data_IF_222205539892
#
_entry.id   IF_222205539892
#
_cell.length_a   1.000
_cell.length_b   1.000
_cell.length_c   1.000
_cell.angle_alpha   90.00
_cell.angle_beta   90.00
_cell.angle_gamma   90.00
#
_symmetry.space_group_name_H-M   'P 1'
#
loop_
_entity.id
_entity.type
_entity.pdbx_description
1 polymer ?
#
# COMPACT_ATOMS: atom_id res chain seq x y z
N UNK A 1 5.12 -14.52 3.81
CA UNK A 1 4.10 -13.30 3.97
C UNK A 1 3.02 -14.13 4.29
N UNK A 2 2.49 -14.85 3.89
CA UNK A 2 1.02 -16.15 4.17
C UNK A 2 1.10 -16.28 5.65
N UNK A 3 2.65 -16.99 5.95
CA UNK A 3 3.11 -16.86 7.48
C UNK A 3 2.50 -16.09 8.42
N UNK A 4 2.72 -14.45 8.38
CA UNK A 4 2.59 -14.17 9.44
C UNK A 4 1.47 -13.57 9.20
N UNK A 5 0.66 -13.37 7.96
CA UNK A 5 -0.94 -13.24 8.35
C UNK A 5 -1.71 -14.48 8.84
N UNK A 6 -1.09 -15.63 8.70
CA UNK A 6 -1.97 -16.95 9.38
C UNK A 6 -1.68 -16.54 10.52
N UNK A 7 -0.23 -16.53 11.32
CA UNK A 7 -0.55 -16.71 12.35
C UNK A 7 -1.29 -15.16 13.29
N UNK A 8 -1.08 -14.49 12.59
CA UNK A 8 -2.00 -13.43 13.09
C UNK A 8 -3.76 -13.39 13.46
N UNK A 9 -3.97 -14.77 11.97
CA UNK A 9 -5.43 -15.01 12.26
C UNK A 9 -5.77 -16.10 13.28
N UNK A 10 -4.38 -16.85 13.51
CA UNK A 10 -4.65 -18.07 14.45
C UNK A 10 -4.69 -17.80 16.09
N UNK A 11 -3.97 -16.41 16.20
CA UNK A 11 -3.74 -15.74 17.38
C UNK A 11 -5.26 -14.70 17.53
N UNK A 12 -5.74 -14.00 17.08
CA UNK A 12 -7.26 -13.48 16.98
C UNK A 12 -8.35 -14.58 17.19
N UNK A 13 -8.26 -15.55 16.78
CA UNK A 13 -9.09 -16.60 16.33
C UNK A 13 -8.94 -17.00 18.19
N UNK A 14 -7.60 -17.63 18.58
CA UNK A 14 -7.52 -18.14 19.94
C UNK A 14 -8.14 -17.12 20.86
N UNK A 15 -8.00 -15.67 20.72
CA UNK A 15 -8.17 -14.56 21.69
C UNK A 15 -9.64 -14.42 21.83
N UNK A 16 -10.31 -14.68 20.90
CA UNK A 16 -12.21 -14.45 20.19
C UNK A 16 -12.49 -15.41 20.80
N UNK A 17 -12.27 -16.97 20.97
CA UNK A 17 -12.36 -18.08 22.00
C UNK A 17 -12.20 -17.97 23.14
N UNK A 18 -11.03 -17.68 23.44
CA UNK A 18 -10.93 -17.66 24.99
C UNK A 18 -11.05 -16.34 26.07
N UNK A 19 -11.25 -15.07 25.30
CA UNK A 19 -11.79 -14.27 26.21
C UNK A 19 -13.06 -14.19 26.34
N UNK A 20 -14.01 -14.77 25.71
CA UNK A 20 -15.68 -14.95 25.87
C UNK A 20 -15.85 -16.45 26.56
N UNK A 21 -15.95 -15.97 27.94
CA UNK A 21 -17.07 -16.60 28.60
C UNK A 21 -18.38 -16.95 27.58
N UNK A 22 -19.33 -18.07 27.68
CA UNK A 22 -20.10 -18.32 27.23
C UNK A 22 -21.31 -17.53 26.35
N UNK A 23 -21.39 -16.49 27.02
CA UNK A 23 -22.23 -15.43 26.73
C UNK A 23 -21.62 -14.10 25.38
N UNK A 24 -22.65 -14.31 24.59
CA UNK A 24 -22.77 -13.49 23.55
C UNK A 24 -22.26 -13.62 22.09
N UNK A 25 -22.95 -14.44 21.38
CA UNK A 25 -22.77 -13.96 19.52
C UNK A 25 -22.45 -13.43 19.38
N UNK A 26 -22.61 -11.73 19.96
CA UNK A 26 -22.54 -10.42 19.51
C UNK A 26 -20.60 -10.32 19.87
N UNK A 27 -20.01 -10.78 20.55
CA UNK A 27 -18.85 -10.87 21.15
C UNK A 27 -17.48 -11.45 19.73
N UNK A 28 -18.32 -12.37 19.33
CA UNK A 28 -17.98 -13.37 17.72
C UNK A 28 -18.77 -12.78 16.57
N UNK A 29 -19.20 -12.26 16.55
CA UNK A 29 -19.21 -10.95 15.63
C UNK A 29 -18.49 -9.85 15.22
N UNK A 30 -18.25 -9.36 16.48
CA UNK A 30 -17.22 -7.96 16.61
C UNK A 30 -15.96 -8.34 16.66
N UNK A 31 -15.22 -9.63 17.13
CA UNK A 31 -13.88 -9.94 16.52
C UNK A 31 -13.57 -10.37 15.39
N UNK A 32 -15.18 -11.17 14.70
CA UNK A 32 -14.75 -11.48 12.83
C UNK A 32 -14.76 -10.60 12.34
N UNK A 33 -15.52 -9.06 12.57
CA UNK A 33 -15.82 -7.88 12.00
C UNK A 33 -14.44 -7.66 12.04
N UNK A 34 -13.67 -7.10 13.41
CA UNK A 34 -12.56 -7.00 13.40
C UNK A 34 -10.78 -7.60 12.15
N UNK A 35 -11.17 -8.96 12.25
CA UNK A 35 -10.33 -9.51 11.89
C UNK A 35 -10.59 -9.62 9.99
N UNK A 36 -11.74 -9.73 9.66
CA UNK A 36 -12.23 -8.95 8.24
C UNK A 36 -11.70 -7.84 7.97
N UNK A 37 -11.67 -6.69 9.09
CA UNK A 37 -11.32 -5.57 8.73
C UNK A 37 -9.74 -5.07 8.47
N UNK A 38 -8.78 -6.07 9.01
CA UNK A 38 -7.59 -6.23 9.23
C UNK A 38 -7.27 -6.75 7.90
N UNK A 39 -7.55 -8.24 8.18
CA UNK A 39 -7.17 -8.82 6.75
C UNK A 39 -7.88 -8.38 5.20
N UNK A 40 -8.86 -6.95 5.07
CA UNK A 40 -8.91 -6.48 3.67
C UNK A 40 -8.15 -5.52 3.94
N UNK A 41 -7.03 -4.95 5.23
CA UNK A 41 -6.26 -3.75 5.04
C UNK A 41 -5.26 -4.68 4.19
N UNK A 42 -4.74 -5.74 3.99
CA UNK A 42 -3.42 -5.91 3.49
C UNK A 42 -3.63 -5.60 2.21
N UNK A 43 -4.22 -5.71 1.23
CA UNK A 43 -4.05 -5.61 0.00
C UNK A 43 -3.39 -4.54 -0.18
N UNK A 44 -4.18 -3.04 0.72
CA UNK A 44 -3.50 -1.78 0.28
C UNK A 44 -2.31 -1.55 1.41
N UNK A 45 -1.85 -2.03 2.12
CA UNK A 45 -0.55 -2.00 3.02
C UNK A 45 0.32 -2.89 1.98
N UNK A 46 -0.14 -4.17 1.43
CA UNK A 46 0.92 -4.53 0.69
C UNK A 46 1.40 -3.71 -0.80
N UNK A 47 0.27 -3.08 -1.38
CA UNK A 47 0.60 -2.57 -2.36
C UNK A 47 1.18 -1.09 -2.12
N UNK A 48 1.17 -0.93 -0.99
CA UNK A 48 2.53 1.03 -0.43
C UNK A 48 3.23 0.50 -0.20
N UNK A 49 3.26 -1.00 0.52
CA UNK A 49 4.60 -0.99 1.66
C UNK A 49 5.61 -2.53 1.22
N UNK A 50 5.16 -2.80 0.08
CA UNK A 50 6.09 -4.07 0.13
C UNK A 50 6.44 -3.66 -1.28
N UNK A 51 7.64 -4.30 -1.66
CA UNK A 51 8.65 -4.02 -3.10
C UNK A 51 8.68 -5.52 -3.33
N UNK A 52 9.38 -5.46 -4.90
CA UNK A 52 10.04 -6.81 -5.22
C UNK A 52 11.65 -6.55 -5.11
N UNK A 53 11.89 -7.89 -4.24
CA UNK A 53 13.64 -7.77 -3.86
C UNK A 53 14.23 -8.92 -4.62
N UNK A 54 15.60 -9.17 -4.50
CA UNK A 54 16.05 -10.08 -5.40
C UNK A 54 15.57 -11.72 -4.39
N UNK A 55 15.37 -11.28 -3.25
CA UNK A 55 14.91 -12.84 -2.47
C UNK A 55 13.31 -13.67 -2.14
N UNK A 56 12.75 -12.23 -2.70
CA UNK A 56 11.88 -12.13 -2.18
C UNK A 56 10.79 -10.85 -2.99
N UNK A 57 9.51 -11.45 -3.99
CA UNK A 57 9.17 -10.76 -4.83
C UNK A 57 8.08 -10.25 -4.15
N UNK A 58 7.28 -10.22 -2.82
CA UNK A 58 6.39 -9.60 -2.18
C UNK A 58 7.13 -9.41 -0.93
N UNK A 59 8.09 -8.29 -0.12
CA UNK A 59 8.95 -8.38 0.20
C UNK A 59 8.22 -7.14 1.27
N UNK A 60 7.58 -6.96 2.63
CA UNK A 60 7.56 -6.46 3.08
C UNK A 60 8.61 -5.03 3.61
N UNK A 61 8.56 -4.00 3.45
CA UNK A 61 9.43 -2.79 3.60
C UNK A 61 8.57 -1.63 4.87
N UNK A 62 8.05 -2.34 5.53
CA UNK A 62 7.64 -1.90 7.06
C UNK A 62 7.24 -2.57 7.65
N UNK A 63 7.37 -2.50 9.63
CA UNK A 63 7.12 -2.85 10.53
C UNK A 63 5.61 -3.16 10.53
N UNK A 64 5.10 -3.89 11.11
CA UNK A 64 3.04 -4.23 11.53
C UNK A 64 2.89 -4.29 12.84
N UNK A 65 2.44 -3.78 13.63
CA UNK A 65 1.94 -3.47 14.54
C UNK A 65 0.14 -3.52 14.92
N UNK A 66 -0.27 -4.70 15.58
CA UNK A 66 -1.67 -4.59 15.73
C UNK A 66 -1.55 -4.94 17.17
N UNK A 67 -2.88 -4.21 17.68
CA UNK A 67 -2.95 -3.64 19.09
C UNK A 67 -4.12 -4.00 18.94
N UNK A 68 -4.31 -4.93 20.07
CA UNK A 68 -6.00 -5.62 20.40
C UNK A 68 -6.69 -4.92 21.20
N UNK A 69 -7.28 -4.21 20.99
CA UNK A 69 -8.24 -3.71 22.62
C UNK A 69 -9.47 -4.67 23.11
N UNK A 70 -9.04 -4.82 24.27
CA UNK A 70 -9.92 -5.67 25.38
C UNK A 70 -11.25 -4.75 26.52
N UNK A 71 -12.00 -5.17 26.71
CA UNK A 71 -12.86 -4.50 28.10
C UNK A 71 -11.88 -5.29 29.40
N UNK A 72 -12.89 -5.32 30.57
CA UNK A 72 -12.43 -5.81 31.96
C UNK A 72 -12.97 -6.69 31.99
N UNK A 73 -14.16 -7.19 30.95
CA UNK A 73 -14.36 -8.70 31.16
C UNK A 73 -13.86 -9.54 29.95
N UNK A 74 -12.25 -8.98 29.49
CA UNK A 74 -11.54 -9.19 28.30
C UNK A 74 -12.36 -9.54 27.12
N UNK A 75 -13.40 -9.04 26.43
CA UNK A 75 -14.04 -9.10 25.24
C UNK A 75 -13.27 -8.03 24.16
N UNK A 76 -13.09 -8.69 23.20
CA UNK A 76 -12.82 -8.04 22.56
C UNK A 76 -13.76 -6.38 21.86
N UNK A 77 -13.18 -5.26 22.06
CA UNK A 77 -13.47 -4.05 21.60
C UNK A 77 -13.64 -3.26 20.32
N UNK A 78 -12.14 -3.83 19.83
CA UNK A 78 -10.89 -3.00 18.82
C UNK A 78 -10.06 -3.54 18.71
N UNK A 79 -9.36 -3.61 17.88
CA UNK A 79 -8.07 -3.16 17.26
C UNK A 79 -7.49 -1.75 16.49
N UNK A 80 -6.17 -1.84 16.61
CA UNK A 80 -5.61 -0.77 16.34
C UNK A 80 -4.26 -1.66 15.16
N UNK A 81 -4.12 -0.66 13.72
CA UNK A 81 -3.03 -1.54 13.14
C UNK A 81 -2.40 0.03 12.76
N UNK A 82 -0.60 -0.36 13.75
CA UNK A 82 0.33 1.09 13.36
C UNK A 82 1.48 0.12 12.79
N UNK A 83 1.43 1.11 11.46
CA UNK A 83 2.73 0.99 10.66
C UNK A 83 4.37 1.59 11.42
N UNK A 84 5.08 0.96 10.99
CA UNK A 84 6.32 1.54 11.67
C UNK A 84 7.44 1.50 10.78
N UNK A 85 8.68 2.74 10.73
CA UNK A 85 9.76 1.93 9.85
C UNK A 85 9.36 1.79 8.53
N UNK A 86 8.58 2.86 8.19
CA UNK A 86 8.36 2.46 6.28
C UNK A 86 9.66 3.19 5.71
N UNK A 87 10.51 2.14 4.58
CA UNK A 87 11.32 2.24 4.36
C UNK A 87 10.93 3.11 2.96
N UNK A 88 11.25 4.83 3.14
CA UNK A 88 10.95 6.08 2.30
C UNK A 88 11.94 6.23 1.68
N UNK A 89 13.22 5.84 2.01
CA UNK A 89 14.42 5.81 1.11
C UNK A 89 13.95 5.10 -0.28
N UNK A 90 13.38 4.19 -0.35
CA UNK A 90 13.24 3.45 -1.40
C UNK A 90 12.79 3.72 -2.72
N UNK A 91 11.70 4.95 -2.68
CA UNK A 91 11.08 5.43 -3.36
C UNK A 91 12.22 6.56 -4.47
N UNK A 92 13.18 7.06 -3.49
CA UNK A 92 14.53 7.67 -4.71
C UNK A 92 14.93 6.81 -5.06
N UNK A 93 15.93 5.84 -4.43
CA UNK A 93 17.04 5.02 -4.39
C UNK A 93 16.53 3.41 -4.51
N UNK A 94 16.38 2.50 -5.01
CA UNK A 94 16.52 0.93 -5.58
C UNK A 94 18.06 0.34 -5.77
N UNK A 95 18.03 -1.00 -5.41
CA UNK A 95 18.83 -2.08 -6.29
C UNK A 95 18.98 -2.04 -7.66
N UNK A 96 19.51 -2.32 -8.36
CA UNK A 96 19.54 -2.59 -9.96
C UNK A 96 18.75 -3.62 -10.62
N UNK A 97 18.62 -4.77 -9.02
CA UNK A 97 17.55 -5.77 -9.67
C UNK A 97 16.17 -5.48 -8.86
N UNK A 98 16.13 -4.68 -7.85
CA UNK A 98 15.03 -4.37 -7.61
C UNK A 98 13.66 -3.45 -7.71
N UNK A 99 12.70 -3.35 -7.51
CA UNK A 99 11.37 -2.53 -7.81
C UNK A 99 11.40 -2.04 -6.93
N UNK A 100 10.17 -0.33 -6.85
CA UNK A 100 10.14 0.09 -6.06
C UNK A 100 8.69 -0.75 -5.24
N UNK A 101 7.79 0.09 -4.57
CA UNK A 101 6.57 -0.26 -4.11
C UNK A 101 5.57 -0.76 -5.27
N UNK A 102 4.99 -1.68 -5.30
CA UNK A 102 3.72 -2.43 -5.76
C UNK A 102 3.20 -1.60 -6.55
N UNK A 103 2.86 -0.42 -5.72
CA UNK A 103 1.41 0.32 -5.73
C UNK A 103 1.62 1.33 -7.51
N UNK A 104 3.39 1.99 -7.20
CA UNK A 104 3.70 2.78 -8.90
C UNK A 104 3.47 1.50 -10.02
N UNK A 105 3.52 0.29 -10.03
CA UNK A 105 3.57 -0.52 -10.81
C UNK A 105 2.10 -0.74 -11.48
N UNK A 106 1.19 -0.78 -10.44
CA UNK A 106 -0.10 -1.27 -10.13
C UNK A 106 -1.07 -0.16 -10.70
N UNK A 107 -0.73 1.07 -10.68
CA UNK A 107 -1.05 2.18 -11.09
C UNK A 107 -1.10 2.71 -12.64
N UNK A 108 0.21 2.02 -13.00
CA UNK A 108 0.93 2.34 -14.54
C UNK A 108 0.16 1.39 -15.13
N UNK A 109 0.14 0.11 -14.33
CA UNK A 109 -0.67 -0.75 -15.84
C UNK A 109 -1.78 -0.62 -15.70
N UNK A 110 -2.48 -0.29 -14.60
CA UNK A 110 -4.37 -0.30 -14.36
C UNK A 110 -5.25 0.86 -14.83
N UNK A 111 -4.48 1.46 -14.75
CA UNK A 111 -4.68 3.07 -15.25
C UNK A 111 -5.51 3.14 -16.38
N UNK A 112 -7.02 3.24 -16.57
CA UNK A 112 -7.31 3.81 -17.88
C UNK A 112 -6.73 5.08 -18.24
N UNK A 113 -7.23 5.18 -20.23
CA UNK A 113 -6.52 6.23 -20.24
C UNK A 113 -7.16 7.82 -19.84
N UNK A 114 -8.45 8.11 -19.10
CA UNK A 114 -8.61 9.03 -18.47
C UNK A 114 -7.97 9.13 -17.33
N UNK A 115 -8.05 7.99 -16.48
CA UNK A 115 -7.24 7.84 -15.04
C UNK A 115 -5.94 8.26 -15.45
N UNK A 116 -5.10 7.94 -16.27
CA UNK A 116 -3.71 8.43 -16.90
C UNK A 116 -4.24 9.75 -17.12
N UNK A 117 -4.57 10.82 -17.48
CA UNK A 117 -4.91 11.92 -18.38
C UNK A 117 -4.82 12.95 -16.57
N UNK A 118 -5.84 12.20 -15.74
CA UNK A 118 -6.54 12.97 -14.73
C UNK A 118 -5.55 12.90 -13.70
N UNK A 119 -4.72 12.02 -13.37
CA UNK A 119 -3.11 11.77 -12.70
C UNK A 119 -1.76 11.68 -13.11
N UNK A 120 -1.97 12.82 -14.35
CA UNK A 120 -0.72 12.95 -14.80
C UNK A 120 0.44 11.98 -14.80
N UNK A 121 0.14 10.51 -15.63
CA UNK A 121 0.69 9.46 -15.63
C UNK A 121 0.80 9.44 -17.83
N UNK A 122 1.44 9.86 -18.33
CA UNK A 122 1.78 10.19 -19.78
C UNK A 122 1.69 8.53 -19.95
N UNK A 123 1.25 7.63 -20.72
CA UNK A 123 1.52 6.29 -21.69
C UNK A 123 3.00 6.51 -22.20
N UNK A 124 3.56 5.36 -22.15
CA UNK A 124 5.04 4.79 -22.02
C UNK A 124 6.19 6.03 -21.73
N UNK A 125 5.87 6.51 -20.82
CA UNK A 125 6.63 7.25 -19.89
C UNK A 125 8.10 6.51 -18.96
N UNK A 126 9.26 6.82 -19.08
CA UNK A 126 9.97 6.35 -18.50
C UNK A 126 10.10 6.73 -17.64
N UNK A 127 9.96 6.57 -16.29
CA UNK A 127 10.02 7.24 -15.07
C UNK A 127 11.25 6.54 -14.15
N UNK A 128 12.00 7.53 -14.03
CA UNK A 128 13.06 7.13 -13.14
C UNK A 128 12.80 6.46 -11.82
N UNK A 129 11.66 6.51 -11.26
CA UNK A 129 10.99 6.28 -10.17
C UNK A 129 10.84 4.66 -10.22
N UNK A 130 10.39 3.85 -11.47
CA UNK A 130 9.96 2.72 -11.59
C UNK A 130 11.18 2.00 -12.74
N UNK A 131 11.97 1.33 -11.59
CA UNK A 131 12.80 0.60 -12.63
C UNK A 131 12.30 -0.62 -13.07
N UNK A 132 13.09 -1.60 -13.73
CA UNK A 132 12.49 -2.84 -14.06
C UNK A 132 11.01 -2.79 -14.39
N UNK A 133 10.38 -2.12 -15.05
CA UNK A 133 8.79 -1.76 -14.97
C UNK A 133 8.41 -3.61 -15.52
N UNK A 134 9.20 -4.16 -16.55
CA UNK A 134 9.22 -5.24 -17.36
C UNK A 134 8.64 -6.47 -17.03
N UNK A 135 9.37 -6.92 -15.23
CA UNK A 135 8.89 -7.79 -15.22
C UNK A 135 7.25 -7.71 -14.51
N UNK A 136 6.58 -8.48 -14.90
CA UNK A 136 4.90 -8.72 -14.57
C UNK A 136 4.93 -9.74 -13.56
N UNK A 137 4.45 -9.37 -11.92
CA UNK A 137 4.13 -10.28 -10.69
C UNK A 137 2.88 -9.79 -10.68
N UNK A 138 2.17 -11.40 -9.91
CA UNK A 138 0.61 -10.85 -9.77
C UNK A 138 0.38 -10.27 -8.64
N UNK A 139 1.16 -9.35 -7.82
CA UNK A 139 1.14 -8.16 -7.10
C UNK A 139 1.04 -6.84 -7.77
N UNK A 140 0.81 -7.03 -9.12
CA UNK A 140 0.95 -5.98 -10.18
C UNK A 140 -0.99 -5.87 -10.34
N UNK A 141 -1.96 -6.61 -9.66
CA UNK A 141 -2.95 -6.07 -9.91
C UNK A 141 -3.82 -5.05 -9.48
N UNK A 142 -4.00 -3.98 -10.18
CA UNK A 142 -4.72 -2.98 -9.50
C UNK A 142 -5.94 -3.01 -8.85
N UNK A 143 -7.25 -3.87 -9.45
CA UNK A 143 -8.10 -3.91 -8.94
C UNK A 143 -8.54 -4.33 -7.63
N UNK A 144 -7.64 -5.13 -7.04
CA UNK A 144 -7.63 -5.84 -5.97
C UNK A 144 -7.06 -4.84 -4.64
N UNK A 145 -6.14 -3.69 -5.17
CA UNK A 145 -6.20 -2.71 -3.77
C UNK A 145 -7.12 -1.67 -4.38
N UNK A 146 -7.74 -1.55 -5.52
CA UNK A 146 -9.01 -0.31 -5.36
C UNK A 146 -10.06 -0.75 -4.36
N UNK A 147 -10.54 -2.19 -5.13
CA UNK A 147 -11.47 -2.83 -4.05
C UNK A 147 -11.32 -2.91 -2.76
N UNK A 148 -10.08 -3.24 -1.92
CA UNK A 148 -9.84 -3.69 -0.75
C UNK A 148 -9.76 -1.86 -0.13
N UNK A 149 -9.34 -0.71 -1.06
CA UNK A 149 -9.47 0.69 -0.64
C UNK A 149 -11.12 0.89 -0.33
N UNK A 150 -11.56 0.37 -1.28
CA UNK A 150 -13.16 0.72 -1.04
C UNK A 150 -13.97 0.24 0.03
N UNK A 151 -13.48 -1.24 0.40
CA UNK A 151 -14.20 -2.01 1.44
C UNK A 151 -13.49 -1.30 2.84
N UNK A 152 -12.07 -0.25 2.81
CA UNK A 152 -11.67 0.25 4.10
C UNK A 152 -12.90 1.69 4.20
N UNK A 153 -13.42 2.24 3.78
CA UNK A 153 -13.91 3.33 3.02
C UNK A 153 -13.29 4.36 2.88
N UNK A 154 -12.43 4.38 1.78
CA UNK A 154 -11.23 4.96 1.18
C UNK A 154 -12.25 5.02 -0.55
N UNK A 155 -13.28 6.49 -0.70
CA UNK A 155 -14.41 6.43 -1.51
C UNK A 155 -13.13 6.96 -3.13
N UNK A 156 -13.88 6.53 -4.33
CA UNK A 156 -13.53 7.13 -5.49
C UNK A 156 -12.25 7.84 -5.35
N UNK A 157 -13.14 9.30 -5.12
CA UNK A 157 -12.73 10.72 -5.37
C UNK A 157 -11.41 10.46 -4.30
N UNK A 158 -11.15 10.28 -3.65
CA UNK A 158 -10.10 10.08 -2.65
C UNK A 158 -9.38 9.11 -2.97
N UNK A 159 -9.64 7.87 -3.77
CA UNK A 159 -8.35 7.24 -4.45
C UNK A 159 -7.66 8.14 -5.64
N UNK A 160 -8.25 8.70 -6.30
CA UNK A 160 -8.21 9.64 -7.47
C UNK A 160 -7.55 10.70 -7.15
N UNK A 161 -7.66 11.35 -5.93
CA UNK A 161 -6.08 12.04 -5.06
C UNK A 161 -5.18 11.49 -4.74
N UNK A 162 -5.49 9.87 -4.15
CA UNK A 162 -3.96 9.41 -3.24
C UNK A 162 -2.98 9.03 -4.69
N UNK A 163 -3.68 8.16 -5.92
CA UNK A 163 -2.74 8.07 -7.03
C UNK A 163 -2.29 9.44 -8.10
N UNK A 164 -2.82 11.03 -7.99
CA UNK A 164 -2.27 11.72 -8.39
C UNK A 164 -0.76 12.31 -8.39
N UNK A 165 0.00 12.00 -9.40
CA UNK A 165 1.37 12.00 -9.24
C UNK A 165 1.59 13.43 -9.27
N UNK A 166 2.10 14.02 -8.03
CA UNK A 166 2.79 15.59 -8.45
C UNK A 166 3.60 15.38 -8.93
N UNK A 167 4.10 15.91 -10.31
CA UNK A 167 5.19 16.56 -11.36
C UNK A 167 5.32 17.68 -10.33
N UNK A 168 6.90 17.01 -9.51
CA UNK A 168 7.34 18.94 -9.42
C UNK A 168 7.84 19.83 -10.19
N UNK A 169 6.99 20.58 -10.76
CA UNK A 169 7.11 21.33 -12.11
C UNK A 169 8.57 21.43 -12.40
N UNK A 170 8.90 21.08 -13.59
CA UNK A 170 10.59 21.09 -13.65
C UNK A 170 11.13 22.91 -13.35
N UNK A 171 12.15 22.78 -13.21
CA UNK A 171 12.48 24.31 -12.83
C UNK A 171 12.54 25.07 -14.20
N UNK A 172 11.88 26.02 -14.26
CA UNK A 172 11.63 26.98 -15.64
C UNK A 172 13.20 27.20 -16.29
N UNK A 173 13.32 26.60 -17.26
CA UNK A 173 14.55 27.00 -17.92
C UNK A 173 14.95 28.05 -17.72
N UNK A 174 15.88 29.09 -17.41
CA UNK A 174 16.13 30.35 -17.80
C UNK A 174 16.70 30.47 -18.79
N UNK A 175 16.45 31.14 -19.24
CA UNK A 175 17.34 31.52 -21.18
C UNK A 175 18.22 31.57 -21.38
N UNK A 176 18.82 30.93 -22.09
CA UNK A 176 20.31 31.32 -22.11
C UNK A 176 21.01 32.66 -22.77
N UNK A 177 21.05 33.41 -22.10
CA UNK A 177 21.63 35.18 -22.67
C UNK A 177 22.79 34.31 -23.51
N UNK A 178 23.24 34.49 -24.33
CA UNK A 178 24.48 34.20 -25.32
C UNK A 178 25.22 35.66 -25.07
N UNK A 179 26.19 35.12 -24.38
CA UNK A 179 27.30 36.12 -24.64
C UNK A 179 28.54 36.32 -25.50
N UNK A 180 27.77 37.03 -26.90
CA UNK A 180 28.62 37.82 -27.79
C UNK A 180 29.90 38.03 -27.12
N UNK A 181 31.02 37.80 -27.37
CA UNK A 181 32.27 38.64 -27.32
C UNK A 181 32.25 40.33 -28.23
N UNK A 182 32.24 40.94 -27.24
CA UNK A 182 32.80 42.70 -28.09
C UNK A 182 33.99 42.64 -28.72
N UNK A 183 34.34 43.24 -29.08
CA UNK A 183 35.38 43.05 -30.27
C UNK A 183 36.56 43.77 -29.78
#
# INVERSE_FOLDING_TARGET
MLQQTWTSRCLMKFYAVVATSPASWESHKIAERIEQRILNSNPVMEAFGNACTLRNNNSSRFGKFIQLQLNRTQQMVGAAVQTYLLEKTRVVCQAFSERNFHIFYQICKGASEDERLQWHLPEGAAFSWLPNPEKSLEEDCFEVTREAMLHLGIDTPTQNNIFKVRRKAAPLTFGRDDGQPLS
#
